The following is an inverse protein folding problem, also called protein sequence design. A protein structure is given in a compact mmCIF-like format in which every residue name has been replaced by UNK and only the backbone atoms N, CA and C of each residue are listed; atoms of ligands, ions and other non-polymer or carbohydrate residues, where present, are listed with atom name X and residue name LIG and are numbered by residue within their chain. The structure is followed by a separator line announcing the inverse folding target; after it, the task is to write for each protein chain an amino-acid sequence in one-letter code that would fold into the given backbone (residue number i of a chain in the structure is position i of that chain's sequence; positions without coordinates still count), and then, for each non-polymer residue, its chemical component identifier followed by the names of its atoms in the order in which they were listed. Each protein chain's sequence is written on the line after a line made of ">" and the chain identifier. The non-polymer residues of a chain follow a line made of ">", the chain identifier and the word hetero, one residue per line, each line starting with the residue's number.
data_IF_494547805604
#
_entry.id   IF_494547805604
#
_cell.length_a   1.000
_cell.length_b   1.000
_cell.length_c   1.000
_cell.angle_alpha   90.00
_cell.angle_beta   90.00
_cell.angle_gamma   90.00
#
_symmetry.space_group_name_H-M   'P 1'
#
loop_
_entity.id
_entity.type
_entity.pdbx_description
1 polymer ?
#
# COMPACT_ATOMS: atom_id res chain seq x y z
N UNK A 1 -27.28 -17.68 8.62
CA UNK A 1 -26.00 -17.38 8.14
C UNK A 1 -25.33 -16.01 8.74
N UNK A 2 -24.40 -16.01 9.56
CA UNK A 2 -24.13 -15.11 9.88
C UNK A 2 -22.70 -14.73 9.46
N UNK A 3 -22.35 -13.89 8.77
CA UNK A 3 -20.82 -13.46 8.12
C UNK A 3 -20.40 -13.20 8.78
N UNK A 4 -19.33 -13.57 9.74
CA UNK A 4 -18.21 -13.06 10.67
C UNK A 4 -17.49 -12.23 10.04
N UNK A 5 -18.16 -10.80 9.86
CA UNK A 5 -16.48 -9.93 9.50
C UNK A 5 -15.43 -9.97 10.45
N UNK A 6 -14.40 -10.95 10.46
CA UNK A 6 -13.61 -10.75 11.35
C UNK A 6 -12.64 -9.79 11.03
N UNK A 7 -13.12 -8.79 11.92
CA UNK A 7 -12.45 -7.41 12.21
C UNK A 7 -10.46 -7.97 12.05
N UNK A 8 -9.82 -7.91 11.02
CA UNK A 8 -8.52 -7.75 11.10
C UNK A 8 -7.94 -6.84 11.78
N UNK A 9 -7.76 -7.24 12.79
CA UNK A 9 -7.26 -5.72 13.52
C UNK A 9 -5.35 -5.68 13.06
N UNK A 10 -5.54 -4.44 12.57
CA UNK A 10 -4.32 -4.26 11.93
C UNK A 10 -2.85 -3.54 12.88
N UNK A 11 -1.87 -3.96 12.84
CA UNK A 11 -1.23 -3.78 13.56
C UNK A 11 0.03 -2.90 13.32
N UNK A 12 0.09 -1.79 13.75
CA UNK A 12 1.08 -0.36 13.56
C UNK A 12 2.46 -1.18 12.96
N UNK A 13 2.93 -1.94 14.29
CA UNK A 13 3.96 -2.42 13.59
C UNK A 13 5.02 -3.23 12.57
N UNK A 14 4.05 -3.86 11.82
CA UNK A 14 3.77 -4.21 10.49
C UNK A 14 3.51 -3.27 9.39
N UNK A 15 3.35 -1.85 9.55
CA UNK A 15 3.40 -0.74 8.80
C UNK A 15 4.71 -0.48 8.45
N UNK A 16 5.06 -0.48 7.19
CA UNK A 16 6.52 0.19 7.03
C UNK A 16 6.78 0.97 5.58
N UNK A 17 7.62 2.14 5.35
CA UNK A 17 7.97 2.65 4.27
C UNK A 17 8.48 1.20 3.13
N UNK A 18 7.63 1.49 1.88
CA UNK A 18 8.12 0.99 0.45
C UNK A 18 8.52 1.72 -0.69
N UNK A 19 8.82 1.47 -1.34
CA UNK A 19 9.16 1.83 -2.74
C UNK A 19 8.04 0.92 -3.84
N UNK A 20 7.93 1.08 -4.43
CA UNK A 20 7.08 0.50 -5.71
C UNK A 20 8.26 0.32 -6.83
N UNK A 21 8.59 -0.78 -6.74
CA UNK A 21 9.58 -1.18 -7.79
C UNK A 21 9.37 -1.84 -9.13
N UNK A 22 7.79 -2.45 -8.94
CA UNK A 22 7.70 -2.97 -10.44
C UNK A 22 5.87 -2.74 -10.22
N UNK A 23 5.10 -2.45 -11.46
CA UNK A 23 4.25 -2.95 -11.31
C UNK A 23 3.49 -3.33 -13.10
N UNK A 24 2.36 -4.41 -11.92
CA UNK A 24 2.04 -5.51 -13.44
C UNK A 24 0.74 -5.28 -13.03
N UNK A 25 0.24 -5.88 -14.35
CA UNK A 25 -1.46 -5.81 -14.37
C UNK A 25 -2.48 -6.60 -13.04
N UNK A 26 -1.35 -7.78 -12.61
CA UNK A 26 -2.42 -8.58 -11.34
C UNK A 26 -1.32 -7.85 -10.09
N UNK A 27 -0.33 -7.49 -10.01
CA UNK A 27 0.75 -7.64 -8.51
C UNK A 27 1.49 -6.32 -8.92
N UNK A 28 1.97 -5.68 -7.69
CA UNK A 28 2.68 -4.56 -7.27
C UNK A 28 3.71 -5.43 -6.51
N UNK A 29 5.14 -5.02 -6.62
CA UNK A 29 6.36 -5.67 -6.22
C UNK A 29 6.41 -3.93 -5.64
N UNK A 30 7.26 -4.10 -4.23
CA UNK A 30 7.67 -3.05 -3.24
C UNK A 30 8.88 -3.37 -2.87
N UNK A 31 10.03 -2.57 -2.31
CA UNK A 31 11.15 -3.25 -2.18
C UNK A 31 11.64 -2.17 -0.25
N UNK A 32 11.66 -2.58 0.72
CA UNK A 32 11.33 -1.44 2.00
C UNK A 32 12.50 -0.98 2.15
N UNK A 33 12.81 -0.03 2.74
CA UNK A 33 14.20 0.53 3.54
C UNK A 33 15.48 -0.73 4.06
N UNK A 34 14.82 -2.25 4.77
CA UNK A 34 15.73 -2.84 4.99
C UNK A 34 16.36 -3.94 3.61
N UNK A 35 15.67 -3.28 2.30
CA UNK A 35 15.78 -4.31 1.32
C UNK A 35 14.87 -5.46 0.92
N UNK A 36 14.12 -5.58 1.75
CA UNK A 36 12.58 -6.63 1.89
C UNK A 36 12.12 -6.55 0.62
N UNK A 37 11.72 -7.46 -0.26
CA UNK A 37 10.36 -7.24 -1.19
C UNK A 37 9.26 -8.05 -1.10
N UNK A 38 8.62 -7.25 -0.75
CA UNK A 38 7.00 -7.69 -0.79
C UNK A 38 6.27 -7.03 -2.31
N UNK A 39 5.49 -8.09 -1.92
CA UNK A 39 4.83 -8.37 -3.41
C UNK A 39 2.96 -8.20 -2.85
N UNK A 40 2.79 -7.45 -3.55
CA UNK A 40 0.95 -6.78 -3.14
C UNK A 40 -0.03 -7.82 -4.63
N UNK A 41 -0.87 -8.51 -4.15
CA UNK A 41 -1.58 -8.69 -5.74
C UNK A 41 -2.66 -7.25 -5.17
N UNK A 42 -2.86 -7.11 -6.37
CA UNK A 42 -4.23 -6.31 -7.02
C UNK A 42 -5.56 -6.57 -6.85
N UNK A 43 -6.14 -5.84 -5.84
CA UNK A 43 -7.55 -6.38 -5.61
C UNK A 43 -8.65 -6.60 -6.81
N UNK A 44 -9.32 -7.47 -6.44
CA UNK A 44 -9.92 -8.50 -7.61
C UNK A 44 -11.12 -7.52 -8.38
N UNK A 45 -11.30 -6.32 -7.40
CA UNK A 45 -12.41 -5.51 -7.41
C UNK A 45 -11.38 -4.28 -8.53
N UNK A 46 -10.20 -4.41 -8.35
CA UNK A 46 -9.74 -3.03 -9.36
C UNK A 46 -8.83 -3.74 -10.63
N UNK A 47 -9.08 -5.00 -11.06
CA UNK A 47 -8.40 -5.61 -12.43
C UNK A 47 -8.95 -4.76 -13.35
N UNK A 48 -10.01 -3.75 -13.61
CA UNK A 48 -10.53 -3.56 -14.70
C UNK A 48 -10.52 -1.71 -14.14
N UNK A 49 -9.84 -1.44 -12.93
CA UNK A 49 -9.47 0.04 -12.68
C UNK A 49 -8.31 0.65 -13.27
N UNK A 50 -8.55 1.58 -14.78
CA UNK A 50 -7.19 2.09 -15.10
C UNK A 50 -6.76 3.42 -13.84
N UNK A 51 -7.46 3.69 -13.19
CA UNK A 51 -7.12 5.08 -12.82
C UNK A 51 -6.28 4.50 -11.51
N UNK A 52 -6.50 3.32 -10.79
CA UNK A 52 -5.61 2.10 -9.60
C UNK A 52 -4.25 2.29 -10.31
N UNK A 53 -3.90 1.70 -11.78
CA UNK A 53 -2.91 1.15 -12.25
C UNK A 53 -2.32 2.53 -12.92
N UNK A 54 -2.56 3.25 -13.07
CA UNK A 54 -1.91 5.20 -13.75
C UNK A 54 -1.27 5.70 -12.20
N UNK A 55 -2.67 6.05 -11.44
CA UNK A 55 -1.61 6.36 -10.51
C UNK A 55 -0.56 5.09 -9.59
N UNK A 56 -0.58 3.91 -9.94
CA UNK A 56 0.73 3.00 -9.31
C UNK A 56 1.90 3.35 -9.94
N UNK A 57 1.41 3.65 -11.56
CA UNK A 57 2.82 3.35 -12.51
C UNK A 57 3.30 5.00 -11.89
N UNK A 58 2.57 6.31 -11.76
CA UNK A 58 3.17 7.31 -11.48
C UNK A 58 3.58 7.32 -9.95
N UNK A 59 3.59 6.88 -9.04
CA UNK A 59 4.59 6.38 -7.88
C UNK A 59 5.70 5.68 -8.02
N UNK A 60 5.55 4.92 -9.19
CA UNK A 60 6.54 4.22 -9.57
C UNK A 60 7.46 4.85 -10.01
N UNK A 61 7.15 5.51 -10.90
CA UNK A 61 8.08 6.95 -11.69
C UNK A 61 8.76 8.08 -11.03
N UNK A 62 7.55 8.30 -9.74
CA UNK A 62 7.96 9.07 -8.76
C UNK A 62 9.01 9.09 -7.42
N UNK A 63 9.24 7.57 -7.17
CA UNK A 63 10.08 7.14 -6.68
C UNK A 63 9.54 7.58 -4.61
N UNK A 64 8.62 7.82 -5.09
CA UNK A 64 8.17 7.76 -3.82
C UNK A 64 7.77 6.57 -2.18
N UNK A 65 7.89 6.92 -1.47
CA UNK A 65 8.17 6.00 -0.36
C UNK A 65 6.40 5.69 -0.14
N UNK A 66 5.82 4.49 -0.11
CA UNK A 66 4.20 4.62 0.25
C UNK A 66 4.66 3.43 1.82
N UNK A 67 3.47 3.67 2.50
CA UNK A 67 3.50 3.02 3.51
C UNK A 67 2.54 1.64 3.02
N UNK A 68 2.90 0.16 3.46
CA UNK A 68 2.55 -0.76 3.46
C UNK A 68 2.72 -1.84 4.35
N UNK A 69 1.47 -3.18 4.52
CA UNK A 69 1.63 -3.47 5.72
C UNK A 69 2.47 -4.70 5.38
N UNK A 70 3.84 -5.52 5.42
CA UNK A 70 4.33 -6.25 5.52
C UNK A 70 3.57 -7.47 5.75
N UNK A 71 3.19 -7.62 7.05
CA UNK A 71 2.43 -9.15 7.24
C UNK A 71 1.09 -9.26 6.26
N UNK A 72 0.25 -8.97 5.95
CA UNK A 72 -0.68 -8.88 5.40
C UNK A 72 -0.70 -8.71 3.56
N UNK A 73 0.82 -8.04 3.48
CA UNK A 73 1.35 -8.41 1.94
C UNK A 73 -0.12 -7.32 1.18
N UNK A 74 -0.63 -5.92 1.91
CA UNK A 74 -1.66 -5.10 1.39
C UNK A 74 -1.10 -4.37 1.05
N UNK A 75 -1.60 -2.62 0.20
CA UNK A 75 -1.23 -1.89 0.57
C UNK A 75 -2.34 -1.20 1.37
N UNK A 76 -1.80 0.33 2.15
CA UNK A 76 -3.18 0.33 3.64
C UNK A 76 -4.17 1.52 2.55
N UNK A 77 -5.13 1.40 2.43
CA UNK A 77 -6.36 2.10 1.51
C UNK A 77 -6.68 3.48 2.06
N UNK A 78 -6.62 3.75 3.47
CA UNK A 78 -6.39 5.15 3.85
C UNK A 78 -4.96 4.94 4.68
N UNK A 79 -4.73 6.13 5.28
CA UNK A 79 -3.74 6.60 6.09
C UNK A 79 -2.33 7.18 5.22
N UNK A 80 -2.31 7.55 4.40
CA UNK A 80 -0.94 7.61 3.43
C UNK A 80 -0.66 9.29 3.68
N UNK A 81 -1.93 9.86 4.43
CA UNK A 81 -1.25 11.15 5.52
C UNK A 81 -1.81 11.14 6.68
N UNK A 82 -1.74 10.13 7.07
CA UNK A 82 -2.09 10.01 9.03
C UNK A 82 -0.98 10.27 9.54
N UNK A 83 0.24 11.15 9.13
CA UNK A 83 0.80 11.49 10.52
C UNK A 83 -0.25 12.96 10.47
N UNK A 84 -0.72 13.07 12.02
CA UNK A 84 -1.35 13.70 12.91
C UNK A 84 -0.31 14.32 13.37
N UNK A 85 0.73 14.71 12.63
CA UNK A 85 1.43 16.07 13.17
C UNK A 85 0.15 17.09 12.48
N UNK A 86 -0.35 18.12 13.58
CA UNK A 86 -0.87 19.26 13.15
C UNK A 86 0.03 19.93 12.45
N UNK A 87 0.16 20.52 11.27
CA UNK A 87 0.81 21.26 10.55
C UNK A 87 0.43 22.58 10.56
N UNK A 88 1.12 22.74 11.72
CA UNK A 88 1.26 24.27 12.20
C UNK A 88 2.13 24.92 11.05
N UNK A 89 1.75 25.67 9.72
CA UNK A 89 2.40 26.98 9.25
C UNK A 89 2.39 27.90 9.72
N UNK A 90 4.08 27.66 10.27
CA UNK A 90 4.12 29.35 10.76
C UNK A 90 3.64 30.48 9.71
#
# INVERSE_FOLDING_TARGET
>A
MNEKNVEVKINENDIVPAQVIKVNNKTITLKTEDNEIITVDRPKSTIKDKLFLKTMIDILRSGIWIPVNKKLKQLLRYDWFDSLEEYRFL
#
